data_IF_876671061288
#
_entry.id   IF_876671061288
#
_cell.length_a   1.000
_cell.length_b   1.000
_cell.length_c   1.000
_cell.angle_alpha   90.00
_cell.angle_beta   90.00
_cell.angle_gamma   90.00
#
_symmetry.space_group_name_H-M   'P 1'
#
loop_
_entity.id
_entity.type
_entity.pdbx_description
1 polymer ?
#
# COMPACT_ATOMS: atom_id res chain seq x y z
N UNK A 1 18.60 -52.04 48.16
CA UNK A 1 19.06 -52.42 46.47
C UNK A 1 17.43 -52.02 45.52
N UNK A 2 16.12 -52.42 46.94
CA UNK A 2 14.85 -52.56 45.56
C UNK A 2 14.47 -51.09 45.99
N UNK A 3 14.71 -49.86 46.84
CA UNK A 3 14.17 -48.74 46.64
C UNK A 3 14.95 -47.81 45.28
N UNK A 4 16.12 -48.62 44.92
CA UNK A 4 16.54 -47.87 43.76
C UNK A 4 16.12 -47.84 42.53
N UNK A 5 15.78 -49.29 42.20
CA UNK A 5 15.33 -49.54 41.11
C UNK A 5 13.79 -48.96 40.86
N UNK A 6 12.92 -48.67 41.37
CA UNK A 6 11.67 -48.13 42.26
C UNK A 6 11.47 -46.66 41.03
N UNK A 7 12.51 -45.69 41.70
CA UNK A 7 13.12 -44.66 41.36
C UNK A 7 13.40 -44.57 40.23
N UNK A 8 14.42 -45.66 39.49
CA UNK A 8 14.52 -45.21 38.26
C UNK A 8 13.58 -45.75 37.52
N UNK A 9 12.83 -46.31 37.81
CA UNK A 9 11.49 -46.97 36.89
C UNK A 9 10.32 -45.20 36.79
N UNK A 10 10.52 -44.54 37.86
CA UNK A 10 9.78 -43.75 38.47
C UNK A 10 10.43 -42.41 36.97
N UNK A 11 11.70 -42.42 37.18
CA UNK A 11 11.95 -41.09 36.53
C UNK A 11 12.34 -41.65 35.19
N UNK A 12 11.91 -42.66 34.74
CA UNK A 12 11.87 -42.85 33.05
C UNK A 12 10.09 -42.91 32.77
N UNK A 13 9.88 -43.25 33.42
CA UNK A 13 8.46 -42.80 33.22
C UNK A 13 7.93 -41.17 32.95
N UNK A 14 8.90 -40.48 34.25
CA UNK A 14 8.53 -39.18 34.02
C UNK A 14 9.51 -38.70 32.78
N UNK A 15 10.54 -39.18 32.37
CA UNK A 15 10.65 -38.67 30.73
C UNK A 15 10.37 -38.76 30.02
N UNK A 16 9.71 -39.99 30.02
CA UNK A 16 8.24 -40.50 28.80
C UNK A 16 7.48 -39.39 28.71
N UNK A 17 6.99 -39.22 29.81
CA UNK A 17 5.53 -38.33 30.02
C UNK A 17 6.03 -36.80 29.50
N UNK A 18 7.29 -36.26 29.57
CA UNK A 18 7.73 -35.06 29.38
C UNK A 18 7.67 -34.96 28.00
N UNK A 19 8.30 -35.97 27.59
CA UNK A 19 8.89 -36.20 25.90
C UNK A 19 7.07 -36.20 24.79
N UNK A 20 6.63 -36.75 25.85
CA UNK A 20 5.19 -36.83 24.87
C UNK A 20 4.30 -35.23 24.91
N UNK A 21 4.36 -34.71 26.23
CA UNK A 21 4.21 -33.26 26.44
C UNK A 21 4.93 -32.78 25.51
N UNK A 22 6.41 -32.77 25.46
CA UNK A 22 6.77 -31.78 24.26
C UNK A 22 6.40 -31.97 23.03
N UNK A 23 6.12 -32.95 22.57
CA UNK A 23 5.47 -33.30 21.11
C UNK A 23 4.31 -33.00 20.67
N UNK A 24 2.97 -33.31 22.29
CA UNK A 24 1.88 -32.64 22.06
C UNK A 24 2.27 -30.44 21.62
N UNK A 25 3.29 -30.12 22.61
CA UNK A 25 3.03 -28.72 22.62
C UNK A 25 4.13 -28.22 21.29
N UNK A 26 4.90 -29.13 20.78
CA UNK A 26 5.14 -28.80 19.15
C UNK A 26 4.14 -28.94 18.16
N UNK A 27 3.67 -30.01 18.47
CA UNK A 27 2.66 -29.88 17.43
C UNK A 27 1.12 -28.95 17.11
N UNK A 28 0.93 -28.25 19.02
CA UNK A 28 0.12 -27.85 19.09
C UNK A 28 0.52 -25.84 18.38
N UNK A 29 1.65 -26.15 18.24
CA UNK A 29 2.59 -24.96 17.99
C UNK A 29 2.43 -24.40 16.72
N UNK A 30 2.75 -25.58 15.73
CA UNK A 30 2.52 -25.58 14.42
C UNK A 30 1.12 -25.65 13.75
N UNK A 31 0.17 -26.05 14.64
CA UNK A 31 -1.35 -25.74 14.30
C UNK A 31 -1.67 -24.26 14.26
N UNK A 32 -1.23 -24.01 16.12
CA UNK A 32 -1.32 -22.36 16.17
C UNK A 32 -0.20 -21.37 14.70
N UNK A 33 0.53 -21.61 14.76
CA UNK A 33 1.21 -20.76 13.27
C UNK A 33 0.27 -21.01 11.99
N UNK A 34 0.02 -21.68 11.95
CA UNK A 34 -0.73 -22.03 10.74
C UNK A 34 -1.89 -21.88 10.46
N UNK A 35 -2.89 -21.47 11.61
CA UNK A 35 -3.95 -20.86 11.77
C UNK A 35 -3.87 -19.29 11.93
N UNK A 36 -2.46 -18.64 12.67
CA UNK A 36 -2.50 -17.27 12.56
C UNK A 36 -1.91 -16.75 10.72
N UNK A 37 -1.28 -17.82 10.13
CA UNK A 37 -0.97 -17.67 8.72
C UNK A 37 -2.58 -17.66 8.01
N UNK A 38 -3.12 -18.57 7.90
CA UNK A 38 -4.27 -18.72 7.85
C UNK A 38 -5.30 -17.20 8.00
N UNK A 39 -4.85 -16.69 9.56
CA UNK A 39 -5.49 -15.74 9.51
C UNK A 39 -5.24 -14.37 8.53
N UNK A 40 -4.51 -14.00 8.79
CA UNK A 40 -3.68 -12.98 8.00
C UNK A 40 -4.21 -12.73 6.78
N UNK A 41 -3.66 -14.07 6.14
CA UNK A 41 -4.28 -14.15 4.34
C UNK A 41 -6.00 -13.68 4.59
N UNK A 42 -7.00 -14.30 5.07
CA UNK A 42 -8.48 -13.78 5.31
C UNK A 42 -8.29 -12.42 5.51
N UNK A 43 -7.37 -11.63 6.73
CA UNK A 43 -7.97 -10.07 6.74
C UNK A 43 -6.95 -9.45 5.53
N UNK A 44 -6.49 -9.97 4.76
CA UNK A 44 -5.36 -9.23 3.63
C UNK A 44 -6.73 -9.20 2.57
N UNK A 45 -7.13 -10.24 2.65
CA UNK A 45 -8.22 -10.76 1.08
C UNK A 45 -9.33 -9.71 1.28
N UNK A 46 -10.02 -9.59 2.81
CA UNK A 46 -10.91 -8.61 3.18
C UNK A 46 -10.87 -7.25 3.03
N UNK A 47 -9.42 -6.92 3.37
CA UNK A 47 -8.97 -5.38 3.27
C UNK A 47 -9.23 -5.28 1.88
N UNK A 48 -8.48 -6.17 0.74
CA UNK A 48 -8.68 -5.79 -0.65
C UNK A 48 -9.86 -5.81 -1.06
N UNK A 49 -10.97 -6.97 -0.62
CA UNK A 49 -12.50 -6.92 -0.95
C UNK A 49 -12.89 -5.23 -0.85
N UNK A 50 -12.70 -4.90 0.34
CA UNK A 50 -13.27 -3.57 0.79
C UNK A 50 -13.19 -2.37 0.26
N UNK A 51 -11.78 -2.25 -0.46
CA UNK A 51 -11.29 -1.08 -1.41
C UNK A 51 -11.70 -1.59 -2.93
N UNK A 52 -12.10 -2.63 -3.20
CA UNK A 52 -12.74 -3.37 -4.63
C UNK A 52 -14.07 -2.58 -4.06
N UNK A 53 -14.87 -2.82 -3.35
CA UNK A 53 -16.14 -2.50 -3.20
C UNK A 53 -16.52 -0.75 -2.86
N UNK A 54 -15.54 0.13 -2.04
CA UNK A 54 -15.64 1.22 -2.32
C UNK A 54 -15.38 1.88 -3.88
N UNK A 55 -14.28 1.11 -4.36
CA UNK A 55 -14.10 2.00 -5.71
C UNK A 55 -15.25 1.49 -6.60
N UNK A 56 -16.10 0.24 -6.53
CA UNK A 56 -17.23 0.01 -7.48
C UNK A 56 -18.19 0.51 -7.06
N UNK A 57 -18.67 0.93 -6.04
CA UNK A 57 -19.52 2.27 -5.29
C UNK A 57 -19.13 3.71 -6.03
N UNK A 58 -18.13 3.94 -6.00
CA UNK A 58 -17.99 5.54 -6.65
C UNK A 58 -18.00 5.72 -8.12
N UNK A 59 -17.53 3.98 -8.76
CA UNK A 59 -17.78 4.35 -10.17
C UNK A 59 -19.51 3.94 -10.60
N UNK A 60 -19.98 3.46 -10.08
CA UNK A 60 -21.65 3.41 -9.81
C UNK A 60 -22.63 5.13 -9.85
N UNK A 61 -21.47 5.86 -9.01
CA UNK A 61 -22.19 6.87 -8.99
C UNK A 61 -21.36 8.02 -9.66
N UNK A 62 -20.84 7.71 -10.51
CA UNK A 62 -19.71 8.45 -11.52
C UNK A 62 -19.09 9.31 -10.66
N UNK A 63 -18.63 9.11 -9.98
CA UNK A 63 -17.08 9.63 -8.99
C UNK A 63 -16.09 8.99 -8.83
N UNK A 64 -14.88 9.34 -8.16
CA UNK A 64 -13.54 9.12 -8.14
C UNK A 64 -13.14 9.82 -7.08
N UNK A 65 -11.82 9.46 -6.91
CA UNK A 65 -11.24 10.11 -6.13
C UNK A 65 -9.39 10.72 -6.75
N UNK A 66 -9.42 12.09 -6.26
CA UNK A 66 -7.64 12.63 -6.32
C UNK A 66 -6.71 12.34 -6.06
N UNK A 67 -6.11 11.48 -6.04
CA UNK A 67 -4.73 11.24 -5.44
C UNK A 67 -3.79 11.66 -4.89
N UNK A 68 -3.67 13.45 -5.37
CA UNK A 68 -2.85 14.52 -4.67
C UNK A 68 -3.36 14.94 -3.06
N UNK A 69 -4.84 15.29 -3.20
CA UNK A 69 -6.00 15.35 -1.54
C UNK A 69 -6.95 14.77 -1.22
N UNK A 70 -6.69 13.33 -1.79
CA UNK A 70 -7.87 12.76 -1.51
C UNK A 70 -9.36 12.78 -1.18
N UNK A 71 -9.54 13.89 -2.02
CA UNK A 71 -10.97 14.42 -2.55
C UNK A 71 -11.71 13.80 -3.18
N UNK A 72 -13.03 13.38 -3.43
CA UNK A 72 -14.00 12.73 -4.69
C UNK A 72 -14.78 13.92 -5.07
N UNK A 73 -15.06 13.42 -6.08
CA UNK A 73 -14.51 14.41 -7.43
C UNK A 73 -15.23 13.71 -9.03
N UNK A 74 -16.40 14.08 -9.41
CA UNK A 74 -16.72 13.51 -10.69
C UNK A 74 -15.79 12.78 -11.44
N UNK A 75 -16.35 12.10 -12.01
CA UNK A 75 -15.27 11.20 -12.56
C UNK A 75 -14.56 12.26 -14.28
N UNK A 76 -15.80 12.78 -14.75
CA UNK A 76 -15.93 13.62 -15.71
C UNK A 76 -14.97 14.78 -15.49
N UNK A 77 -14.83 15.05 -14.32
CA UNK A 77 -14.04 16.15 -13.94
C UNK A 77 -12.33 16.08 -13.60
N UNK A 78 -12.20 14.68 -13.67
CA UNK A 78 -10.84 14.15 -13.44
C UNK A 78 -9.85 14.10 -14.47
N UNK A 79 -8.24 14.25 -14.73
CA UNK A 79 -7.69 14.41 -15.60
C UNK A 79 -6.16 13.19 -15.13
N UNK A 80 -5.42 12.55 -16.11
CA UNK A 80 -4.46 11.73 -15.28
C UNK A 80 -3.68 13.14 -15.80
N UNK A 81 -2.47 13.26 -14.87
CA UNK A 81 -1.41 13.97 -14.89
C UNK A 81 -0.17 13.15 -14.46
N UNK A 82 1.10 13.10 -15.50
CA UNK A 82 2.44 12.59 -15.35
C UNK A 82 3.27 13.31 -14.25
N UNK A 83 3.43 13.31 -12.79
CA UNK A 83 4.73 13.99 -12.15
C UNK A 83 5.96 13.22 -12.60
N UNK A 84 7.13 13.77 -13.33
CA UNK A 84 8.54 12.97 -12.77
C UNK A 84 9.47 14.29 -12.59
N UNK A 85 10.31 13.79 -11.58
CA UNK A 85 11.23 14.59 -11.04
C UNK A 85 12.34 13.96 -10.20
N UNK A 86 12.93 15.16 -9.62
CA UNK A 86 14.20 14.24 -8.59
C UNK A 86 13.85 15.09 -7.11
N UNK A 87 13.52 14.22 -6.19
CA UNK A 87 13.31 13.84 -4.75
C UNK A 87 14.49 13.83 -4.02
N UNK A 88 14.69 14.65 -3.04
CA UNK A 88 15.82 14.45 -2.15
C UNK A 88 15.78 13.03 -0.88
N UNK A 89 16.51 12.50 -0.75
CA UNK A 89 16.49 11.54 0.56
C UNK A 89 18.04 11.78 1.59
N UNK A 90 17.35 11.46 2.42
CA UNK A 90 18.07 11.98 3.70
C UNK A 90 18.72 10.26 4.11
N UNK A 91 18.32 9.16 3.67
CA UNK A 91 18.63 8.00 4.61
C UNK A 91 18.29 6.73 3.37
N UNK A 92 19.81 5.96 3.70
CA UNK A 92 19.85 4.70 2.60
C UNK A 92 20.23 3.95 3.83
N UNK A 93 20.40 2.56 3.21
CA UNK A 93 21.28 1.59 3.89
C UNK A 93 22.60 1.85 3.25
N UNK A 94 23.23 1.18 3.69
CA UNK A 94 24.82 1.08 3.37
C UNK A 94 25.72 2.42 3.36
N UNK A 95 25.23 3.46 3.80
CA UNK A 95 26.59 4.37 4.04
C UNK A 95 25.87 5.73 3.33
N UNK A 96 24.98 5.56 2.34
CA UNK A 96 24.53 7.34 1.44
C UNK A 96 23.64 7.66 2.21
N UNK A 97 24.43 8.83 2.85
CA UNK A 97 23.78 9.50 3.90
C UNK A 97 22.88 10.71 2.94
N UNK A 98 23.13 10.88 2.02
CA UNK A 98 22.47 12.12 1.32
C UNK A 98 22.36 11.99 -0.59
N UNK A 99 21.23 12.08 -1.05
CA UNK A 99 21.36 12.04 -2.42
C UNK A 99 19.98 12.98 -3.16
N UNK A 100 19.88 12.32 -4.39
CA UNK A 100 18.63 12.47 -5.31
C UNK A 100 18.18 11.39 -5.98
N UNK A 101 17.43 10.98 -6.05
CA UNK A 101 16.21 10.30 -7.02
C UNK A 101 15.37 10.23 -7.92
N UNK A 102 15.58 9.82 -8.83
CA UNK A 102 14.39 9.85 -9.90
C UNK A 102 13.36 9.37 -8.98
N UNK A 103 12.00 10.55 -9.12
CA UNK A 103 10.51 9.79 -9.16
C UNK A 103 9.87 9.95 -10.94
N UNK A 104 8.59 9.18 -10.68
CA UNK A 104 8.12 9.48 -11.89
C UNK A 104 6.26 8.54 -11.44
N UNK A 105 5.46 9.30 -11.45
CA UNK A 105 3.95 8.84 -10.78
C UNK A 105 2.92 9.74 -11.63
N UNK A 106 1.80 8.71 -12.19
CA UNK A 106 0.15 9.06 -12.59
C UNK A 106 -0.19 9.46 -11.38
N UNK A 107 -0.61 10.74 -11.49
CA UNK A 107 -1.86 11.05 -10.57
C UNK A 107 -3.24 11.19 -11.25
N UNK A 108 -4.28 10.36 -11.03
CA UNK A 108 -5.78 11.35 -10.97
C UNK A 108 -5.97 12.60 -10.56
N UNK A 109 -5.95 13.72 -10.76
CA UNK A 109 -5.92 15.12 -10.32
C UNK A 109 -7.33 15.52 -10.44
N UNK A 110 -7.96 16.22 -9.35
CA UNK A 110 -8.69 17.39 -9.36
C UNK A 110 -8.39 18.59 -10.07
N UNK A 111 -9.57 19.49 -10.46
CA UNK A 111 -9.63 20.31 -11.30
C UNK A 111 -8.02 21.56 -10.82
N UNK A 112 -8.40 21.86 -9.02
CA UNK A 112 -7.61 22.48 -8.01
C UNK A 112 -6.15 21.83 -8.06
N UNK A 113 -5.50 20.45 -8.21
CA UNK A 113 -4.33 19.99 -7.82
C UNK A 113 -3.74 20.16 -9.70
N UNK A 114 -4.56 19.84 -10.51
CA UNK A 114 -4.11 19.77 -11.91
C UNK A 114 -3.44 21.20 -12.43
N UNK A 115 -4.00 22.29 -11.78
CA UNK A 115 -3.76 23.84 -12.01
C UNK A 115 -2.43 23.88 -11.08
N UNK A 116 -2.48 23.54 -9.81
CA UNK A 116 -0.93 23.65 -9.45
C UNK A 116 -0.08 22.59 -9.28
N UNK A 117 -0.04 21.86 -10.25
CA UNK A 117 0.96 20.75 -10.98
C UNK A 117 1.32 21.24 -12.42
N UNK A 118 0.17 22.19 -12.98
CA UNK A 118 0.63 23.13 -14.17
C UNK A 118 1.21 24.34 -13.97
N UNK A 119 0.82 25.00 -12.96
CA UNK A 119 1.66 26.46 -12.21
C UNK A 119 3.09 26.30 -11.68
N UNK A 120 3.47 24.23 -11.27
CA UNK A 120 4.58 24.07 -10.88
C UNK A 120 5.40 23.51 -11.98
N UNK A 121 4.75 23.81 -13.15
CA UNK A 121 5.65 22.67 -14.60
C UNK A 121 7.25 23.26 -15.04
N UNK A 122 7.76 22.49 -14.93
CA UNK A 122 9.72 22.73 -15.06
C UNK A 122 10.11 24.06 -14.11
N UNK A 123 9.54 23.72 -13.15
CA UNK A 123 9.85 24.89 -11.88
C UNK A 123 11.08 24.14 -11.37
N UNK A 124 11.87 24.41 -10.70
CA UNK A 124 13.44 24.14 -9.60
C UNK A 124 12.96 24.49 -8.49
N UNK A 125 12.43 23.49 -7.52
CA UNK A 125 12.58 24.33 -6.23
C UNK A 125 11.91 23.53 -5.20
N UNK A 126 11.35 23.81 -4.12
CA UNK A 126 10.66 22.97 -2.94
C UNK A 126 8.98 22.46 -3.30
N UNK A 127 9.01 21.09 -3.98
CA UNK A 127 7.64 20.75 -4.40
C UNK A 127 7.04 19.87 -2.91
N UNK A 128 5.97 20.49 -2.16
CA UNK A 128 5.12 20.09 -0.85
C UNK A 128 6.09 20.81 -0.10
N UNK A 129 4.93 21.66 0.57
CA UNK A 129 5.26 21.79 1.97
C UNK A 129 5.61 21.08 3.07
N UNK A 130 5.47 19.61 3.09
CA UNK A 130 5.69 18.34 3.62
C UNK A 130 7.06 17.91 3.25
N UNK A 131 7.53 18.00 2.06
CA UNK A 131 9.06 17.71 1.59
C UNK A 131 10.33 18.94 1.55
N UNK A 132 10.91 19.27 2.91
CA UNK A 132 11.77 20.25 2.74
C UNK A 132 13.22 19.74 1.63
N UNK A 133 13.16 20.36 0.54
CA UNK A 133 14.69 20.67 -0.27
C UNK A 133 14.66 20.24 -1.47
N UNK A 134 14.12 21.20 -2.66
CA UNK A 134 14.52 20.99 -3.97
C UNK A 134 13.96 20.06 -5.03
N UNK A 135 12.71 20.19 -5.59
CA UNK A 135 12.62 19.09 -6.40
C UNK A 135 12.34 19.82 -7.79
N UNK A 136 13.11 19.66 -8.89
CA UNK A 136 12.82 19.89 -10.36
C UNK A 136 11.91 18.50 -10.69
N UNK A 137 10.15 19.12 -11.05
CA UNK A 137 9.91 18.46 -11.40
C UNK A 137 8.89 18.67 -13.21
N UNK A 138 8.62 18.05 -13.98
CA UNK A 138 7.50 18.16 -14.68
C UNK A 138 5.99 17.39 -14.74
N UNK A 139 4.96 18.16 -14.72
CA UNK A 139 3.76 17.80 -15.03
C UNK A 139 3.12 17.70 -16.26
N UNK A 140 2.68 16.69 -16.66
CA UNK A 140 2.87 16.19 -18.49
C UNK A 140 1.40 15.62 -18.01
N UNK A 141 0.49 15.91 -19.56
CA UNK A 141 -0.90 15.54 -19.63
C UNK A 141 -0.67 14.08 -19.90
N UNK A 142 -1.74 13.29 -18.97
CA UNK A 142 -2.17 11.92 -19.46
C UNK A 142 -3.15 11.53 -20.04
N UNK A 143 -3.31 10.51 -21.14
CA UNK A 143 -4.62 9.78 -21.72
C UNK A 143 -4.24 8.58 -21.72
N UNK A 144 -5.67 7.76 -21.20
CA UNK A 144 -5.75 6.67 -21.21
C UNK A 144 -6.24 6.12 -22.62
N UNK A 145 -5.66 5.31 -23.59
CA UNK A 145 -5.86 4.65 -25.13
C UNK A 145 -6.32 3.23 -24.32
N UNK A 146 -6.85 2.24 -25.44
CA UNK A 146 -7.00 0.51 -25.29
C UNK A 146 -6.09 -0.13 -24.96
N UNK A 147 -4.38 0.28 -25.60
CA UNK A 147 -3.16 -0.20 -25.16
C UNK A 147 -2.26 0.28 -24.57
N UNK A 148 -2.96 1.68 -23.78
CA UNK A 148 -2.11 1.96 -22.67
C UNK A 148 -2.27 3.33 -22.56
N UNK A 149 -1.45 3.91 -21.11
CA UNK A 149 -1.26 5.45 -20.97
C UNK A 149 -0.37 6.11 -21.74
N UNK A 150 -0.69 7.23 -22.44
CA UNK A 150 0.22 8.04 -23.06
C UNK A 150 0.74 9.85 -22.16
N UNK A 151 1.74 10.14 -22.01
CA UNK A 151 1.66 10.95 -21.87
C UNK A 151 2.65 12.40 -23.18
N UNK A 152 1.84 13.37 -22.81
CA UNK A 152 2.20 14.57 -23.49
C UNK A 152 3.37 15.07 -23.16
N UNK A 153 5.05 14.63 -23.37
CA UNK A 153 6.01 15.09 -23.14
C UNK A 153 6.53 16.14 -24.14
N UNK A 154 6.78 17.32 -24.10
CA UNK A 154 7.70 18.30 -24.80
C UNK A 154 6.97 18.55 -26.04
N UNK A 155 5.77 18.19 -26.39
CA UNK A 155 4.89 18.44 -27.54
C UNK A 155 4.77 16.67 -28.32
N UNK A 156 5.56 15.74 -27.93
CA UNK A 156 5.01 14.85 -28.48
C UNK A 156 4.19 13.61 -27.40
N UNK A 157 3.07 12.64 -28.11
CA UNK A 157 3.02 11.81 -26.90
C UNK A 157 3.98 10.67 -26.67
N UNK A 158 4.11 10.18 -25.91
CA UNK A 158 4.59 9.14 -25.33
C UNK A 158 4.13 8.02 -24.95
N UNK A 159 4.37 6.52 -24.87
CA UNK A 159 3.23 5.41 -24.53
C UNK A 159 4.03 5.71 -23.33
N UNK A 160 3.51 5.12 -21.97
CA UNK A 160 3.91 4.27 -20.70
C UNK A 160 4.07 3.18 -20.60
N UNK A 161 5.14 2.61 -19.95
CA UNK A 161 4.62 1.46 -19.54
C UNK A 161 4.06 1.09 -17.97
N UNK A 162 2.62 1.20 -18.39
CA UNK A 162 1.78 0.76 -17.60
C UNK A 162 2.37 -0.10 -15.92
N UNK A 163 2.84 -1.03 -15.85
CA UNK A 163 3.48 -1.70 -15.04
C UNK A 163 4.47 -0.59 -14.04
N UNK A 164 5.20 0.10 -14.87
CA UNK A 164 5.82 1.24 -14.14
C UNK A 164 5.28 2.79 -13.38
N UNK A 165 4.17 2.58 -13.54
CA UNK A 165 3.24 3.61 -13.14
C UNK A 165 1.63 3.60 -13.01
N UNK A 166 1.43 2.71 -11.53
CA UNK A 166 0.58 2.67 -10.41
C UNK A 166 -0.10 3.98 -10.33
N UNK A 167 -1.61 4.06 -10.37
CA UNK A 167 -2.31 4.93 -9.62
C UNK A 167 -2.74 4.72 -8.54
N UNK A 168 -2.35 5.72 -7.95
CA UNK A 168 -2.60 5.41 -6.13
C UNK A 168 -3.70 4.95 -6.03
N UNK A 169 -3.67 3.69 -5.03
CA UNK A 169 -5.28 3.98 -4.43
C UNK A 169 -5.62 5.09 -3.84
N UNK A 170 -7.01 4.95 -3.39
CA UNK A 170 -7.51 5.77 -2.22
C UNK A 170 -7.10 5.75 -0.78
N UNK A 171 -6.44 6.52 0.11
CA UNK A 171 -5.95 6.88 1.54
C UNK A 171 -7.13 5.70 1.98
N UNK A 172 -6.70 5.36 3.04
CA UNK A 172 -6.95 4.96 4.02
C UNK A 172 -7.98 5.70 4.62
N UNK A 173 -7.72 6.50 5.58
CA UNK A 173 -8.70 7.45 6.15
C UNK A 173 -9.87 7.89 5.03
N UNK A 174 -9.71 7.62 3.44
CA UNK A 174 -11.14 8.02 3.14
C UNK A 174 -11.43 6.90 2.51
N UNK A 175 -11.44 5.62 2.40
CA UNK A 175 -11.10 4.31 2.42
C UNK A 175 -12.67 4.00 3.58
N UNK A 176 -12.04 4.58 4.96
CA UNK A 176 -12.83 4.03 6.27
C UNK A 176 -14.04 4.68 6.18
N UNK A 177 -13.86 6.19 5.50
CA UNK A 177 -14.81 7.44 5.41
C UNK A 177 -16.05 6.31 4.75
N UNK A 178 -15.61 6.00 3.37
CA UNK A 178 -16.48 5.68 2.40
C UNK A 178 -17.10 4.24 2.27
N UNK A 179 -16.51 3.63 3.64
CA UNK A 179 -16.93 2.40 3.68
C UNK A 179 -17.93 3.03 4.64
N UNK A 180 -18.04 3.23 5.89
CA UNK A 180 -18.92 3.77 6.50
C UNK A 180 -20.53 4.38 5.55
N UNK A 181 -19.86 5.30 5.06
CA UNK A 181 -20.89 5.75 4.19
C UNK A 181 -21.96 5.01 3.23
N UNK A 182 -20.53 3.86 2.81
CA UNK A 182 -21.39 2.72 1.82
C UNK A 182 -21.92 1.48 2.78
N UNK A 183 -22.06 1.00 3.56
CA UNK A 183 -22.15 0.03 4.73
C UNK A 183 -21.59 -1.01 4.34
N UNK A 184 -20.32 -0.42 4.08
CA UNK A 184 -19.18 -1.63 3.84
C UNK A 184 -18.29 -2.57 5.36
N UNK A 185 -18.82 -3.10 5.25
CA UNK A 185 -17.59 -3.86 6.55
C UNK A 185 -16.65 -3.13 7.08
N UNK A 186 -16.25 -3.14 8.24
CA UNK A 186 -15.14 -2.49 8.82
C UNK A 186 -13.95 -2.70 8.45
N UNK A 187 -12.62 -2.69 8.75
CA UNK A 187 -11.32 -2.71 8.90
C UNK A 187 -11.51 -4.24 9.62
N UNK A 188 -10.74 -5.02 9.67
CA UNK A 188 -10.45 -6.31 10.94
C UNK A 188 -9.15 -5.67 11.20
N UNK A 189 -9.07 -5.41 12.62
CA UNK A 189 -8.11 -4.81 13.27
C UNK A 189 -7.43 -6.03 14.61
N UNK A 190 -6.12 -6.64 13.92
CA UNK A 190 -5.95 -7.42 14.68
C UNK A 190 -4.40 -7.05 15.60
N UNK A 191 -4.45 -7.40 16.75
CA UNK A 191 -3.33 -7.00 17.21
C UNK A 191 -2.40 -7.83 17.46
N UNK A 192 -1.23 -7.67 16.80
CA UNK A 192 -0.07 -8.70 16.88
C UNK A 192 1.24 -7.91 18.12
#
# INVERSE_FOLDING_TARGET
MKKTQVIQEDIMSMQKDIENQMQKIEQEEDRLLEEKRTMEKIVSEHSEKRIKLVKQKLMEQKMTWCTRCSKIIPQKATRLVLIEGKERYSHGYQGSLYGFRSFSKIHRACHACRKGFTEKHGISGDYDSQAKNQTSFFAFRVTKHKDGYYAHKFGDWVKLNDKNYPIDEPSDILIEKLAKEYDIPPKIKYET
#
